data_IF_000517362387
#
_entry.id   IF_000517362387
#
_cell.length_a   1.000
_cell.length_b   1.000
_cell.length_c   1.000
_cell.angle_alpha   90.00
_cell.angle_beta   90.00
_cell.angle_gamma   90.00
#
_symmetry.space_group_name_H-M   'P 1'
#
loop_
_entity.id
_entity.type
_entity.pdbx_description
1 polymer ?
#
# COMPACT_ATOMS: atom_id res chain seq x y z
N UNK A 1 18.81 -10.92 -1.23
CA UNK A 1 19.19 -9.43 -0.80
C UNK A 1 17.43 -9.42 0.63
N UNK A 2 17.75 -8.69 1.79
CA UNK A 2 16.80 -9.44 2.47
C UNK A 2 15.91 -8.09 2.44
N UNK A 3 14.11 -8.40 2.20
CA UNK A 3 13.01 -7.26 1.84
C UNK A 3 12.27 -7.28 3.42
N UNK A 4 11.74 -6.05 3.89
CA UNK A 4 10.86 -6.25 4.58
C UNK A 4 9.10 -5.88 4.16
N UNK A 5 8.68 -6.48 4.03
CA UNK A 5 7.04 -6.43 3.87
C UNK A 5 6.41 -5.84 4.77
N UNK A 6 6.06 -4.54 4.87
CA UNK A 6 5.21 -3.99 6.18
C UNK A 6 3.79 -4.47 5.43
N UNK A 7 2.85 -5.00 6.36
CA UNK A 7 1.60 -6.34 6.01
C UNK A 7 0.79 -5.35 7.36
N UNK A 8 0.74 -4.20 7.99
CA UNK A 8 -0.09 -3.60 9.28
C UNK A 8 -1.45 -3.21 8.61
N UNK A 9 -2.71 -3.13 8.72
CA UNK A 9 -3.97 -2.84 8.47
C UNK A 9 -3.89 -1.43 7.42
N UNK A 10 -4.98 -1.68 6.84
CA UNK A 10 -4.87 -0.37 6.14
C UNK A 10 -5.61 1.37 6.47
N UNK A 11 -5.92 0.81 7.93
CA UNK A 11 -6.99 1.20 8.71
C UNK A 11 -6.24 2.54 9.36
N UNK A 12 -6.52 3.97 9.85
CA UNK A 12 -5.85 5.22 10.31
C UNK A 12 -4.53 4.50 10.97
N UNK A 13 -4.81 4.09 12.32
CA UNK A 13 -3.80 3.64 13.13
C UNK A 13 -2.43 2.68 12.76
N UNK A 14 -3.29 1.95 11.49
CA UNK A 14 -2.32 0.84 11.10
C UNK A 14 -1.34 1.68 9.42
N UNK A 15 -2.10 2.70 8.99
CA UNK A 15 -1.18 3.55 8.34
C UNK A 15 -0.37 4.55 8.94
N UNK A 16 -0.75 4.87 10.32
CA UNK A 16 0.28 6.00 11.09
C UNK A 16 1.35 4.77 11.82
N UNK A 17 1.29 3.22 12.06
CA UNK A 17 2.20 2.56 12.63
C UNK A 17 2.69 1.93 11.18
N UNK A 18 2.85 2.47 10.13
CA UNK A 18 2.97 1.69 8.65
C UNK A 18 4.09 2.85 8.16
N UNK A 19 4.13 3.93 8.27
CA UNK A 19 4.63 5.33 8.27
C UNK A 19 5.53 5.38 9.32
N UNK A 20 5.59 5.06 10.04
CA UNK A 20 6.59 5.02 11.88
C UNK A 20 7.51 4.15 11.48
N UNK A 21 7.11 2.44 10.86
CA UNK A 21 8.56 1.63 10.18
C UNK A 21 9.08 2.32 9.25
N UNK A 22 8.70 2.52 8.38
CA UNK A 22 9.01 3.07 6.92
C UNK A 22 10.07 3.90 7.79
N UNK A 23 10.01 5.37 8.42
CA UNK A 23 10.81 6.21 9.02
C UNK A 23 11.94 5.52 9.49
N UNK A 24 11.92 4.62 10.10
CA UNK A 24 12.46 3.58 11.23
C UNK A 24 13.89 3.20 10.21
N UNK A 25 12.93 2.21 9.25
CA UNK A 25 14.03 1.25 8.17
C UNK A 25 14.35 1.99 7.21
N UNK A 26 14.24 3.10 6.60
CA UNK A 26 15.26 4.10 5.90
C UNK A 26 16.81 3.94 6.23
N UNK A 27 17.25 4.24 7.55
CA UNK A 27 18.88 4.13 7.89
C UNK A 27 19.54 2.96 7.67
N UNK A 28 18.64 1.83 6.91
CA UNK A 28 19.36 0.12 6.58
C UNK A 28 19.24 0.45 5.29
N UNK A 29 20.20 -0.68 4.56
CA UNK A 29 19.95 -0.61 3.55
C UNK A 29 19.21 -1.95 3.06
N UNK A 30 18.23 -1.95 3.25
CA UNK A 30 17.21 -3.22 3.03
C UNK A 30 15.92 -2.75 2.34
N UNK A 31 15.97 -3.28 1.44
CA UNK A 31 14.31 -2.90 0.65
C UNK A 31 13.23 -3.35 1.60
N UNK A 32 12.21 -2.38 1.76
CA UNK A 32 11.38 -1.69 2.73
C UNK A 32 10.35 -1.48 1.29
N UNK A 33 9.02 -2.85 1.62
CA UNK A 33 7.98 -2.59 1.09
C UNK A 33 6.28 -2.45 1.28
N UNK A 34 5.46 -2.43 0.85
CA UNK A 34 4.32 -2.33 1.60
C UNK A 34 2.93 -3.00 0.80
N UNK A 35 2.32 -3.91 1.68
CA UNK A 35 1.02 -4.48 0.58
C UNK A 35 0.35 -3.26 -0.40
N UNK A 36 -0.38 -3.41 -1.44
CA UNK A 36 -0.63 -2.67 -1.98
C UNK A 36 -2.15 -2.37 -1.35
N UNK A 37 -2.88 -0.83 -1.48
CA UNK A 37 -4.37 -0.43 -1.09
C UNK A 37 -5.07 -0.34 -2.13
N UNK A 38 -6.14 -0.64 -2.33
CA UNK A 38 -7.28 -0.39 -3.70
C UNK A 38 -8.45 -1.59 -3.93
N UNK A 39 -8.84 -1.48 -5.33
CA UNK A 39 -10.20 -2.48 -5.30
C UNK A 39 -9.33 -3.95 -5.54
N UNK A 40 -9.69 -4.33 -4.93
CA UNK A 40 -10.20 -6.11 -4.89
C UNK A 40 -9.98 -6.92 -6.18
N UNK A 41 -9.36 -7.98 -6.34
CA UNK A 41 -10.01 -8.84 -7.76
C UNK A 41 -11.34 -9.36 -7.65
N UNK A 42 -11.93 -9.23 -8.63
CA UNK A 42 -12.77 -9.40 -8.92
C UNK A 42 -14.48 -8.93 -8.03
N UNK A 43 -14.09 -7.47 -7.72
CA UNK A 43 -15.26 -6.62 -7.03
C UNK A 43 -15.68 -5.50 -8.21
N UNK A 44 -16.67 -5.46 -8.39
CA UNK A 44 -17.15 -4.36 -9.17
C UNK A 44 -17.01 -3.31 -8.85
N UNK A 45 -16.04 -2.11 -9.76
CA UNK A 45 -16.02 -0.57 -9.34
C UNK A 45 -17.09 0.30 -8.91
N UNK A 46 -18.85 -0.59 -8.91
CA UNK A 46 -19.22 0.52 -8.23
C UNK A 46 -20.10 -0.17 -6.92
N UNK A 47 -18.89 -1.02 -6.63
CA UNK A 47 -19.68 -1.74 -4.76
C UNK A 47 -18.07 -0.92 -4.20
N UNK A 48 -17.16 -0.04 -5.31
CA UNK A 48 -16.12 0.29 -4.08
C UNK A 48 -16.26 1.94 -3.14
N UNK A 49 -16.13 1.91 -2.46
CA UNK A 49 -16.39 3.00 -1.47
C UNK A 49 -15.24 3.99 -1.44
N UNK A 50 -15.40 5.05 -1.82
CA UNK A 50 -14.96 6.64 -2.13
C UNK A 50 -13.30 6.53 -2.07
N UNK A 51 -12.98 6.03 -0.42
CA UNK A 51 -11.50 6.16 0.13
C UNK A 51 -10.49 4.71 -0.67
N UNK A 52 -11.55 3.80 -0.94
CA UNK A 52 -10.42 2.24 -1.85
C UNK A 52 -10.83 3.05 -3.12
N UNK A 53 -11.30 3.59 -4.12
CA UNK A 53 -11.75 4.25 -5.24
C UNK A 53 -10.30 5.23 -5.18
N UNK A 54 -10.40 6.04 -4.26
CA UNK A 54 -9.16 7.50 -4.24
C UNK A 54 -7.64 6.66 -3.90
N UNK A 55 -7.59 5.48 -3.26
CA UNK A 55 -6.64 4.78 -2.81
C UNK A 55 -6.18 3.84 -4.37
N UNK A 56 -7.19 3.56 -5.09
CA UNK A 56 -6.87 2.57 -6.38
C UNK A 56 -6.35 3.69 -7.33
N UNK A 57 -6.95 5.41 -7.44
CA UNK A 57 -6.51 6.04 -8.30
C UNK A 57 -4.78 7.00 -7.89
N UNK A 58 -4.71 6.64 -6.67
CA UNK A 58 -3.63 7.07 -6.42
C UNK A 58 -2.25 6.43 -6.66
N UNK A 59 -2.79 4.92 -6.37
CA UNK A 59 -1.66 3.71 -6.90
C UNK A 59 -2.20 3.35 -8.43
N UNK A 60 -2.34 4.44 -9.30
CA UNK A 60 -2.49 3.69 -10.23
C UNK A 60 -1.17 3.35 -11.01
N UNK A 61 -1.05 2.09 -11.65
CA UNK A 61 0.22 1.88 -12.01
C UNK A 61 0.61 2.35 -13.67
N UNK A 62 1.64 2.69 -14.69
CA UNK A 62 1.10 2.29 -15.83
C UNK A 62 1.43 1.36 -16.74
N UNK A 63 0.38 1.11 -17.71
CA UNK A 63 0.69 -0.19 -18.36
C UNK A 63 1.79 -1.04 -18.94
N UNK A 64 2.87 0.08 -19.06
CA UNK A 64 4.23 -0.10 -19.18
C UNK A 64 4.86 -0.96 -18.35
N UNK A 65 4.59 -0.87 -17.05
CA UNK A 65 5.23 -1.74 -15.85
C UNK A 65 4.52 -2.83 -15.60
N UNK A 66 3.40 -3.35 -16.30
CA UNK A 66 2.38 -4.67 -15.94
C UNK A 66 3.01 -5.74 -16.75
#
# INVERSE_FOLDING_TARGET
TAEILIATSSTVPGEATASFLMDQLRRFPVRVSRLACGIPMGMDIKYADEHTLARAIESRQNIDHI
#
